data_IF_207420593314
#
_entry.id   IF_207420593314
#
_cell.length_a   1.000
_cell.length_b   1.000
_cell.length_c   1.000
_cell.angle_alpha   90.00
_cell.angle_beta   90.00
_cell.angle_gamma   90.00
#
_symmetry.space_group_name_H-M   'P 1'
#
loop_
_entity.id
_entity.type
_entity.pdbx_description
1 polymer ?
#
# COMPACT_ATOMS: atom_id res chain seq x y z
N UNK A 1 -8.04 -26.15 -7.40
CA UNK A 1 -7.07 -25.40 -8.20
C UNK A 1 -6.70 -23.82 -7.74
N UNK A 2 -6.39 -23.64 -6.89
CA UNK A 2 -6.01 -21.82 -6.33
C UNK A 2 -5.79 -20.98 -7.55
N UNK A 3 -6.93 -20.29 -7.58
CA UNK A 3 -7.12 -19.26 -8.26
C UNK A 3 -6.34 -17.93 -7.39
N UNK A 4 -5.40 -17.77 -7.16
CA UNK A 4 -4.55 -16.88 -7.11
C UNK A 4 -4.96 -15.71 -7.99
N UNK A 5 -5.98 -15.26 -7.76
CA UNK A 5 -6.42 -13.84 -8.44
C UNK A 5 -5.80 -12.19 -8.73
N UNK A 6 -4.75 -11.82 -7.65
CA UNK A 6 -3.83 -11.27 -7.93
C UNK A 6 -3.41 -11.36 -6.13
N UNK A 7 -2.09 -11.26 -6.12
CA UNK A 7 -0.90 -11.03 -5.45
C UNK A 7 -0.66 -10.21 -4.11
N UNK A 8 -0.06 -9.86 -2.77
CA UNK A 8 0.52 -8.65 -2.67
C UNK A 8 0.99 -7.46 -2.87
N UNK A 9 1.94 -7.83 -4.03
CA UNK A 9 2.32 -6.52 -5.33
C UNK A 9 0.92 -5.65 -5.25
N UNK A 10 0.19 -6.77 -6.11
CA UNK A 10 -1.15 -6.02 -6.74
C UNK A 10 -2.39 -5.11 -5.21
N UNK A 11 -1.89 -5.67 -4.54
CA UNK A 11 -2.80 -5.18 -3.13
C UNK A 11 -2.28 -3.81 -2.99
N UNK A 12 -0.83 -3.87 -2.94
CA UNK A 12 0.05 -2.64 -2.35
C UNK A 12 -0.31 -1.45 -3.66
N UNK A 13 -0.20 -1.93 -4.80
CA UNK A 13 0.00 -1.04 -6.01
C UNK A 13 -1.19 -0.79 -5.99
N UNK A 14 -2.52 -1.58 -5.99
CA UNK A 14 -3.87 -0.73 -5.99
C UNK A 14 -4.58 0.11 -5.40
N UNK A 15 -3.98 -0.50 -3.39
CA UNK A 15 -4.20 0.89 -1.90
C UNK A 15 -3.69 1.90 -2.80
N UNK A 16 -2.35 2.31 -3.23
CA UNK A 16 -1.47 2.86 -3.75
C UNK A 16 -2.32 4.01 -4.56
N UNK A 17 -2.37 3.15 -5.38
CA UNK A 17 -3.45 3.83 -7.13
C UNK A 17 -3.99 4.55 -6.49
N UNK A 18 -5.15 4.21 -5.75
CA UNK A 18 -6.53 4.34 -5.33
C UNK A 18 -6.17 6.16 -3.95
N UNK A 19 -5.21 5.99 -3.52
CA UNK A 19 -5.19 7.13 -2.70
C UNK A 19 -5.52 8.55 -3.28
N UNK A 20 -5.69 9.88 -2.52
CA UNK A 20 -6.04 10.96 -2.60
C UNK A 20 -4.88 11.83 -2.59
N UNK A 21 -4.72 12.19 -3.23
CA UNK A 21 -3.29 13.25 -3.16
C UNK A 21 -1.81 12.20 -3.92
N UNK A 22 -1.18 13.06 -4.61
CA UNK A 22 0.58 12.50 -4.85
C UNK A 22 1.17 12.82 -3.95
N UNK A 23 1.47 12.26 -2.66
CA UNK A 23 2.52 12.04 -1.32
C UNK A 23 1.70 10.80 -0.14
N UNK A 24 2.83 10.43 -0.19
CA UNK A 24 2.67 9.88 1.41
C UNK A 24 4.45 9.86 2.03
N UNK A 25 3.87 9.74 3.05
CA UNK A 25 5.48 9.52 4.13
C UNK A 25 6.35 8.46 3.10
N UNK A 26 7.61 8.61 3.76
CA UNK A 26 8.58 7.52 2.81
C UNK A 26 8.84 6.67 3.83
N UNK A 27 8.56 6.80 5.35
CA UNK A 27 8.74 6.39 6.88
C UNK A 27 8.50 5.25 7.02
N UNK A 28 9.50 4.14 6.52
CA UNK A 28 9.59 2.69 7.16
C UNK A 28 8.33 2.39 8.40
N UNK A 29 9.12 2.70 9.45
CA UNK A 29 7.60 2.58 10.42
C UNK A 29 6.37 3.33 10.38
N UNK A 30 5.94 4.38 9.67
CA UNK A 30 4.80 4.77 9.69
C UNK A 30 4.18 3.99 8.47
N UNK A 31 4.78 3.73 7.08
CA UNK A 31 4.09 3.26 6.24
C UNK A 31 3.47 1.33 6.53
N UNK A 32 4.49 0.31 7.43
CA UNK A 32 4.32 -0.43 8.04
C UNK A 32 3.15 -0.80 9.03
N UNK A 33 3.36 0.29 9.70
CA UNK A 33 2.45 0.03 10.59
C UNK A 33 0.91 0.59 10.40
N UNK A 34 1.02 1.18 9.34
CA UNK A 34 -0.42 1.40 9.07
C UNK A 34 -1.26 0.72 7.82
N UNK A 35 -0.13 -0.22 7.20
CA UNK A 35 -0.64 -1.82 6.91
C UNK A 35 -0.84 -2.72 7.80
N UNK A 36 -0.09 -2.80 8.56
CA UNK A 36 -0.32 -3.66 9.86
C UNK A 36 -1.97 -3.20 10.09
N UNK A 37 -2.10 -2.37 10.40
CA UNK A 37 -3.27 -1.94 11.59
C UNK A 37 -4.33 -2.07 10.35
N UNK A 38 -4.05 -1.67 8.81
CA UNK A 38 -5.14 -2.51 8.05
C UNK A 38 -5.69 -3.88 8.45
N UNK A 39 -4.40 -4.57 7.76
CA UNK A 39 -4.17 -6.42 8.11
C UNK A 39 -4.82 -6.63 9.27
N UNK A 40 -5.51 -5.57 10.34
CA UNK A 40 -6.01 -7.00 11.56
C UNK A 40 -7.41 -5.92 11.86
N UNK A 41 -8.07 -5.36 10.46
CA UNK A 41 -9.45 -5.37 10.33
C UNK A 41 -10.27 -6.23 9.54
N UNK A 42 -11.05 -6.87 10.40
CA UNK A 42 -11.52 -8.04 9.51
C UNK A 42 -12.01 -7.95 7.87
N UNK A 43 -12.17 -6.90 7.86
CA UNK A 43 -12.48 -6.41 5.95
C UNK A 43 -11.65 -6.71 4.84
N UNK A 44 -10.46 -6.48 5.35
CA UNK A 44 -9.47 -6.68 4.25
C UNK A 44 -8.52 -7.42 4.55
N UNK A 45 -8.65 -8.04 5.59
CA UNK A 45 -7.42 -9.88 5.89
C UNK A 45 -7.91 -10.53 4.64
N UNK A 46 -8.63 -10.67 3.76
CA UNK A 46 -8.39 -11.44 2.21
C UNK A 46 -6.98 -10.80 2.08
N UNK A 47 -6.80 -9.46 1.49
CA UNK A 47 -6.25 -8.79 0.93
C UNK A 47 -4.57 -8.79 1.69
N UNK A 48 -4.52 -9.30 2.94
CA UNK A 48 -3.23 -8.83 4.03
C UNK A 48 -2.69 -10.46 4.10
N UNK A 49 -3.25 -11.81 3.48
CA UNK A 49 -3.04 -13.11 4.45
C UNK A 49 -1.68 -13.21 3.77
N UNK A 50 -1.31 -12.96 2.57
CA UNK A 50 0.38 -13.41 2.38
C UNK A 50 1.63 -12.43 2.74
N UNK A 51 0.97 -11.45 3.79
CA UNK A 51 1.89 -10.41 4.56
C UNK A 51 2.16 -11.04 5.60
N UNK A 52 3.68 -11.84 6.21
CA UNK A 52 4.00 -11.44 7.26
C UNK A 52 4.61 -10.60 8.27
N UNK A 53 3.90 -9.75 9.30
CA UNK A 53 4.20 -8.74 10.00
C UNK A 53 4.84 -8.70 10.89
N UNK A 54 6.08 -8.66 11.37
CA UNK A 54 7.10 -8.67 12.80
C UNK A 54 6.89 -7.80 13.58
N UNK A 55 7.19 -7.86 14.57
CA UNK A 55 7.30 -6.86 15.30
C UNK A 55 8.71 -6.33 15.54
N UNK A 56 9.16 -5.06 15.40
CA UNK A 56 11.01 -4.77 15.33
C UNK A 56 10.44 -3.67 16.33
N UNK A 57 11.81 -3.37 16.98
CA UNK A 57 11.54 -2.00 18.05
C UNK A 57 11.17 -0.65 17.10
N UNK A 58 9.62 -0.76 17.84
CA UNK A 58 8.99 0.36 17.90
C UNK A 58 8.16 0.26 17.03
N UNK A 59 7.73 -0.76 15.90
CA UNK A 59 6.98 -0.89 15.03
C UNK A 59 6.52 -1.85 14.36
N UNK A 60 5.77 -2.30 13.33
CA UNK A 60 5.45 -3.90 12.95
C UNK A 60 6.67 -3.39 11.55
N UNK A 61 6.88 -4.82 11.15
CA UNK A 61 7.27 -5.27 9.63
C UNK A 61 7.46 -6.12 9.10
N UNK A 62 7.05 -5.90 7.42
CA UNK A 62 6.91 -6.70 6.67
C UNK A 62 8.24 -7.04 5.24
N UNK A 63 8.60 -7.80 5.23
CA UNK A 63 10.03 -8.26 4.36
C UNK A 63 9.15 -7.87 3.17
N UNK A 64 7.88 -8.97 2.74
CA UNK A 64 7.42 -8.97 1.25
C UNK A 64 6.71 -7.49 0.96
N UNK A 65 6.44 -6.90 1.77
CA UNK A 65 6.10 -5.06 1.81
C UNK A 65 7.03 -4.38 1.25
N UNK A 66 8.08 -4.54 1.98
CA UNK A 66 9.08 -3.58 1.86
C UNK A 66 10.21 -4.11 0.58
N UNK A 67 10.34 -5.30 0.21
CA UNK A 67 10.40 -5.59 -1.61
C UNK A 67 9.58 -4.93 -2.37
N UNK A 68 8.24 -5.14 -2.50
CA UNK A 68 7.57 -3.97 -3.05
C UNK A 68 7.29 -2.60 -3.11
N UNK A 69 7.84 -2.02 -2.24
CA UNK A 69 8.14 -0.95 -2.29
C UNK A 69 9.01 -0.42 -3.17
N UNK A 70 10.00 -1.39 -2.58
CA UNK A 70 11.29 -1.09 -3.12
C UNK A 70 11.23 -1.50 -4.56
N UNK A 71 10.72 -2.07 -5.29
CA UNK A 71 10.27 -2.74 -6.83
C UNK A 71 9.64 -0.89 -7.50
N UNK A 72 8.39 -0.86 -6.73
CA UNK A 72 7.64 0.20 -6.77
C UNK A 72 8.97 1.67 -7.79
N UNK A 73 9.59 1.84 -6.46
CA UNK A 73 10.43 3.04 -6.32
C UNK A 73 11.51 2.94 -7.95
N UNK A 74 12.25 1.58 -8.03
CA UNK A 74 12.69 1.43 -9.16
C UNK A 74 11.89 1.09 -10.68
N UNK A 75 10.65 0.79 -10.56
CA UNK A 75 9.70 1.11 -11.47
C UNK A 75 9.49 2.62 -11.71
N UNK A 76 9.72 3.36 -11.01
CA UNK A 76 9.68 4.78 -11.38
C UNK A 76 8.08 4.58 -11.25
N UNK A 77 7.08 4.11 -10.44
CA UNK A 77 5.89 4.28 -9.82
C UNK A 77 5.39 5.10 -8.57
N UNK A 78 6.56 4.81 -7.85
CA UNK A 78 7.00 5.95 -6.68
C UNK A 78 8.50 6.95 -6.86
N UNK A 79 8.71 7.78 -5.98
CA UNK A 79 9.86 8.43 -6.25
C UNK A 79 10.02 9.05 -4.78
N UNK A 80 11.28 8.48 -4.41
CA UNK A 80 11.77 9.70 -2.75
C UNK A 80 12.35 11.04 -3.85
N UNK A 81 11.97 11.90 -3.96
CA UNK A 81 12.87 12.85 -4.74
C UNK A 81 13.60 14.40 -3.80
N UNK A 82 13.22 14.09 -2.62
CA UNK A 82 13.52 14.99 -1.58
C UNK A 82 15.03 14.83 -0.71
N UNK A 83 15.77 15.31 -0.44
CA UNK A 83 16.92 15.41 -0.19
C UNK A 83 16.95 14.60 1.21
N UNK A 84 15.70 14.84 1.75
CA UNK A 84 15.34 14.97 3.26
C UNK A 84 14.84 12.77 3.07
N UNK A 85 14.61 12.28 2.35
CA UNK A 85 14.00 11.05 2.02
C UNK A 85 13.16 10.99 2.98
N UNK A 86 11.79 11.97 3.57
CA UNK A 86 10.99 12.54 4.10
C UNK A 86 9.56 12.03 2.82
N UNK A 87 9.31 12.04 2.25
CA UNK A 87 8.16 11.52 0.84
C UNK A 87 7.76 10.80 0.24
N UNK A 88 7.57 10.18 -0.28
CA UNK A 88 7.34 9.30 -1.81
C UNK A 88 5.76 10.15 -2.41
N UNK A 89 6.55 10.85 -3.62
CA UNK A 89 5.85 11.11 -4.62
C UNK A 89 5.13 9.75 -5.23
N UNK A 90 3.75 9.68 -5.24
CA UNK A 90 2.85 8.49 -6.04
C UNK A 90 2.89 8.97 -7.69
N UNK A 91 3.70 8.45 -8.64
CA UNK A 91 3.37 9.04 -9.72
C UNK A 91 1.97 8.32 -10.60
N UNK A 92 1.41 9.36 -11.75
CA UNK A 92 0.62 9.46 -12.54
C UNK A 92 0.34 8.13 -13.07
N UNK A 93 1.94 7.79 -13.61
CA UNK A 93 1.89 6.32 -14.12
C UNK A 93 1.55 5.12 -13.06
N UNK A 94 1.71 5.05 -11.97
CA UNK A 94 0.92 4.12 -10.51
C UNK A 94 -0.45 4.28 -10.94
N UNK A 95 -0.98 5.89 -10.69
CA UNK A 95 -2.53 5.80 -10.63
C UNK A 95 -3.35 5.15 -12.08
N UNK A 96 -2.82 5.39 -13.44
CA UNK A 96 -2.83 5.41 -14.60
C UNK A 96 -2.82 3.63 -15.14
N UNK A 97 -1.90 3.19 -14.88
CA UNK A 97 -1.52 1.46 -15.57
C UNK A 97 -2.42 0.82 -14.09
N UNK A 98 -2.69 1.30 -13.21
CA UNK A 98 -3.08 0.17 -12.16
C UNK A 98 -4.78 0.59 -11.63
N UNK A 99 -5.35 1.45 -12.40
CA UNK A 99 -6.63 1.56 -12.52
C UNK A 99 -7.31 0.89 -13.62
N UNK A 100 -6.29 0.72 -14.71
CA UNK A 100 -7.08 0.02 -15.58
C UNK A 100 -6.75 -1.86 -15.15
N UNK A 101 -5.09 -2.34 -14.55
CA UNK A 101 -5.51 -3.48 -13.72
C UNK A 101 -6.16 -4.04 -13.07
N UNK A 102 -6.45 -3.35 -12.49
CA UNK A 102 -7.82 -3.49 -10.49
C UNK A 102 -9.13 -3.62 -11.51
N UNK A 103 -9.59 -2.80 -12.67
CA UNK A 103 -10.62 -3.09 -13.41
C UNK A 103 -10.48 -4.51 -13.84
N UNK A 104 -9.28 -5.01 -14.67
CA UNK A 104 -9.68 -6.54 -15.29
C UNK A 104 -9.36 -7.36 -14.60
N UNK A 105 -8.71 -7.22 -12.93
CA UNK A 105 -8.23 -8.72 -11.86
C UNK A 105 -9.09 -8.69 -10.93
N UNK A 106 -9.86 -7.18 -10.51
CA UNK A 106 -10.37 -7.51 -9.36
C UNK A 106 -11.93 -7.03 -9.50
N UNK A 107 -12.87 -7.93 -9.02
CA UNK A 107 -14.50 -7.32 -9.15
C UNK A 107 -14.81 -6.34 -8.60
N UNK A 108 -15.77 -5.56 -8.85
CA UNK A 108 -16.31 -4.45 -8.33
C UNK A 108 -16.12 -4.41 -6.83
N UNK A 109 -16.90 -5.48 -6.01
CA UNK A 109 -16.44 -5.39 -5.02
C UNK A 109 -15.09 -5.59 -4.09
N UNK A 110 -14.15 -5.85 -4.65
CA UNK A 110 -12.86 -6.03 -4.51
C UNK A 110 -12.48 -4.61 -4.70
N UNK A 111 -12.76 -3.95 -5.96
CA UNK A 111 -12.13 -2.87 -6.39
C UNK A 111 -12.87 -1.64 -5.53
N UNK A 112 -14.12 -1.60 -5.19
CA UNK A 112 -14.33 -1.17 -3.51
C UNK A 112 -14.25 -1.21 -2.48
N UNK A 113 -13.55 -2.49 -2.05
CA UNK A 113 -12.95 -2.73 -0.66
C UNK A 113 -11.55 -1.97 -0.74
N UNK A 114 -10.54 -2.13 -2.07
CA UNK A 114 -9.31 -1.59 -2.31
C UNK A 114 -9.59 0.33 -2.08
N UNK A 115 -10.63 0.49 -2.41
CA UNK A 115 -10.99 2.20 -2.60
C UNK A 115 -11.21 2.58 -1.30
N UNK A 116 -11.61 1.51 0.16
CA UNK A 116 -11.49 2.11 1.16
C UNK A 116 -10.70 1.57 1.99
N UNK A 117 -10.19 0.46 1.67
CA UNK A 117 -8.31 0.38 2.37
C UNK A 117 -7.63 1.64 2.07
N UNK A 118 -7.63 2.47 0.80
CA UNK A 118 -6.93 3.16 0.20
C UNK A 118 -7.27 4.81 1.27
N UNK A 119 -8.32 5.06 1.66
CA UNK A 119 -9.64 5.72 2.49
C UNK A 119 -8.69 5.29 3.67
N UNK A 120 -8.99 4.56 4.36
CA UNK A 120 -7.99 4.15 5.94
C UNK A 120 -6.69 3.88 6.04
N UNK A 121 -5.86 3.85 4.89
CA UNK A 121 -4.35 3.51 5.10
C UNK A 121 -4.42 5.19 5.08
N UNK A 122 -4.78 5.97 4.43
CA UNK A 122 -4.84 7.46 4.11
C UNK A 122 -4.77 8.52 5.70
N UNK A 123 -5.87 7.86 6.50
CA UNK A 123 -6.21 8.27 7.75
C UNK A 123 -4.93 7.81 8.76
N UNK A 124 -4.68 6.53 8.55
CA UNK A 124 -3.58 6.06 9.71
C UNK A 124 -2.58 6.58 9.17
N UNK A 125 -1.55 6.49 8.40
CA UNK A 125 -0.50 7.26 7.98
C UNK A 125 -0.63 8.93 8.42
N UNK A 126 -1.66 9.57 8.38
CA UNK A 126 -1.89 10.98 9.09
C UNK A 126 -1.80 10.88 10.07
N UNK A 127 -2.46 9.87 10.87
CA UNK A 127 -2.36 10.11 12.62
C UNK A 127 -1.04 9.65 13.02
N UNK A 128 -0.44 8.44 12.74
CA UNK A 128 0.79 8.44 13.15
C UNK A 128 1.97 9.86 12.63
N UNK A 129 1.87 10.18 11.57
CA UNK A 129 2.47 11.70 10.99
C UNK A 129 2.51 12.30 11.89
N UNK A 130 1.23 12.71 12.27
CA UNK A 130 1.13 13.76 13.67
C UNK A 130 1.30 13.52 15.12
N UNK A 131 1.87 12.59 15.14
CA UNK A 131 2.09 12.16 16.81
C UNK A 131 3.16 11.86 16.57
#
# INVERSE_FOLDING_TARGET
MSSEKWNACDVLHGILSKMNGPKIPASIPILHNAFHALAQETQFHPFFDDYLFQKRIGFFFSEKMQDYLENMEMAKLLSCGNPAFETYEIKDKLKKSFDEYVRQNFSEQENELLGRAAEEFANKISKEHAA
#
